data_IF_903577183391
#
_entry.id   IF_903577183391
#
_cell.length_a   1.000
_cell.length_b   1.000
_cell.length_c   1.000
_cell.angle_alpha   90.00
_cell.angle_beta   90.00
_cell.angle_gamma   90.00
#
_symmetry.space_group_name_H-M   'P 1'
#
loop_
_entity.id
_entity.type
_entity.pdbx_description
1 polymer ?
#
# COMPACT_ATOMS: atom_id res chain seq x y z
N UNK A 1 8.79 -17.69 -24.55
CA UNK A 1 8.18 -16.53 -23.64
C UNK A 1 10.08 -15.43 -24.49
N UNK A 2 9.14 -14.84 -24.99
CA UNK A 2 10.44 -13.56 -25.67
C UNK A 2 10.78 -13.18 -24.51
N UNK A 3 12.32 -13.01 -24.67
CA UNK A 3 13.28 -12.18 -23.62
C UNK A 3 12.89 -11.07 -23.09
N UNK A 4 12.05 -9.67 -23.71
CA UNK A 4 11.41 -8.68 -23.18
C UNK A 4 10.39 -8.47 -22.42
N UNK A 5 9.15 -9.83 -22.24
CA UNK A 5 8.32 -9.40 -21.76
C UNK A 5 8.98 -9.62 -20.05
N UNK A 6 9.55 -10.28 -19.91
CA UNK A 6 10.14 -10.80 -18.11
C UNK A 6 10.33 -9.28 -17.93
N UNK A 7 11.23 -8.57 -18.23
CA UNK A 7 12.14 -7.48 -18.20
C UNK A 7 10.97 -6.18 -17.95
N UNK A 8 10.18 -6.48 -18.88
CA UNK A 8 8.24 -5.67 -18.82
C UNK A 8 8.22 -5.53 -17.51
N UNK A 9 7.95 -6.81 -17.44
CA UNK A 9 6.68 -7.06 -16.34
C UNK A 9 7.39 -6.81 -14.98
N UNK A 10 8.85 -7.30 -14.88
CA UNK A 10 9.95 -6.82 -14.12
C UNK A 10 9.31 -4.86 -13.60
N UNK A 11 9.60 -4.20 -14.67
CA UNK A 11 9.83 -3.02 -14.53
C UNK A 11 7.96 -2.63 -14.47
N UNK A 12 7.49 -2.96 -14.61
CA UNK A 12 5.67 -2.53 -14.59
C UNK A 12 5.53 -3.40 -12.96
N UNK A 13 6.39 -4.18 -12.19
CA UNK A 13 6.41 -3.81 -10.59
C UNK A 13 6.62 -2.80 -10.02
N UNK A 14 7.66 -2.25 -10.37
CA UNK A 14 8.09 -0.74 -9.98
C UNK A 14 7.03 0.78 -10.08
N UNK A 15 5.66 0.33 -11.07
CA UNK A 15 4.31 1.48 -11.15
C UNK A 15 3.78 1.52 -9.48
N UNK A 16 4.40 0.13 -8.66
CA UNK A 16 3.41 0.08 -7.34
C UNK A 16 3.91 1.19 -6.56
N UNK A 17 5.46 1.44 -6.39
CA UNK A 17 5.95 2.49 -5.75
C UNK A 17 5.18 4.52 -5.97
N UNK A 18 5.63 4.48 -7.27
CA UNK A 18 4.86 5.94 -7.63
C UNK A 18 3.37 5.59 -7.07
N UNK A 19 2.72 4.82 -7.19
CA UNK A 19 1.10 4.49 -7.82
C UNK A 19 1.11 5.14 -6.51
N UNK A 20 1.59 4.12 -5.26
CA UNK A 20 1.72 4.53 -3.44
C UNK A 20 2.02 6.28 -3.03
N UNK A 21 3.11 6.48 -3.75
CA UNK A 21 3.26 7.76 -3.32
C UNK A 21 2.22 8.89 -3.89
N UNK A 22 1.72 8.54 -5.05
CA UNK A 22 0.77 9.51 -5.68
C UNK A 22 -0.59 9.51 -4.86
N UNK A 23 -0.68 8.37 -4.49
CA UNK A 23 -2.03 8.36 -3.95
C UNK A 23 -1.68 9.14 -1.98
N UNK A 24 -0.46 9.08 -1.34
CA UNK A 24 -0.43 9.53 -0.30
C UNK A 24 -0.57 11.21 -0.45
N UNK A 25 0.41 11.76 -2.02
CA UNK A 25 0.11 13.31 -2.08
C UNK A 25 -1.37 13.42 -2.50
N UNK A 26 -1.66 12.98 -3.38
CA UNK A 26 -3.34 13.45 -3.33
C UNK A 26 -4.44 13.42 -1.94
N UNK A 27 -3.73 12.82 -0.96
CA UNK A 27 -4.58 12.48 -0.30
C UNK A 27 -3.74 13.72 1.24
N UNK A 28 -2.74 14.10 0.97
CA UNK A 28 -2.14 14.82 2.20
C UNK A 28 -2.70 15.98 3.21
N UNK A 29 -3.22 16.72 2.78
CA UNK A 29 -3.81 18.04 3.02
C UNK A 29 -4.95 17.18 3.76
N UNK A 30 -5.56 16.38 3.60
CA UNK A 30 -6.86 15.72 4.17
C UNK A 30 -6.17 14.70 5.61
N UNK A 31 -5.08 14.17 5.46
CA UNK A 31 -4.37 13.21 6.10
C UNK A 31 -4.35 14.00 7.77
N UNK A 32 -4.66 13.38 8.85
CA UNK A 32 -4.62 13.74 10.19
C UNK A 32 -3.66 13.75 10.51
N UNK A 33 -2.95 14.81 11.25
CA UNK A 33 -1.67 15.09 11.88
C UNK A 33 -1.00 13.58 12.75
N UNK A 34 -2.24 12.72 12.89
CA UNK A 34 -1.81 11.28 14.10
C UNK A 34 -2.75 10.23 12.90
N UNK A 35 -1.89 9.12 12.33
CA UNK A 35 -2.07 8.82 11.68
C UNK A 35 -2.39 6.71 12.27
N UNK A 36 -3.66 6.55 12.57
CA UNK A 36 -3.33 4.69 12.48
C UNK A 36 -2.69 4.07 11.60
N UNK A 37 -1.68 3.29 12.18
CA UNK A 37 -1.09 1.97 11.22
C UNK A 37 -1.10 0.93 11.53
N UNK A 38 -1.56 1.13 12.54
CA UNK A 38 -1.87 -1.10 13.45
C UNK A 38 -2.62 -1.23 14.11
N UNK A 39 -3.30 -2.06 13.56
CA UNK A 39 -4.92 -2.68 13.79
C UNK A 39 -4.89 -3.75 15.02
N UNK A 40 -5.77 -4.38 15.72
CA UNK A 40 -5.46 -5.49 16.22
C UNK A 40 -6.57 -6.05 15.61
N UNK A 41 -6.84 -7.54 16.28
CA UNK A 41 -7.78 -8.55 15.59
C UNK A 41 -9.12 -8.26 15.69
N UNK A 42 -10.06 -7.19 16.65
CA UNK A 42 -10.88 -6.32 16.21
C UNK A 42 -10.88 -5.17 15.51
N UNK A 43 -9.52 -5.16 14.46
CA UNK A 43 -9.84 -4.07 13.61
C UNK A 43 -10.24 -3.09 14.45
N UNK A 44 -9.50 -2.49 15.61
CA UNK A 44 -9.25 -1.30 16.35
C UNK A 44 -7.80 -0.94 16.10
N UNK A 45 -7.83 0.24 15.80
CA UNK A 45 -6.97 1.40 15.99
C UNK A 45 -5.79 1.07 16.93
N UNK A 46 -4.77 0.47 17.19
CA UNK A 46 -4.23 0.43 18.30
C UNK A 46 -2.46 0.85 18.11
N UNK A 47 -2.01 1.54 17.00
CA UNK A 47 -1.21 2.29 17.07
C UNK A 47 -1.02 3.12 16.04
N UNK A 48 -0.30 4.15 16.43
CA UNK A 48 -0.32 5.66 15.67
C UNK A 48 1.17 6.18 15.21
N UNK A 49 1.26 6.77 14.43
CA UNK A 49 2.40 7.13 13.94
C UNK A 49 1.91 9.13 13.02
N UNK A 50 3.00 9.65 12.85
CA UNK A 50 3.23 10.73 12.05
C UNK A 50 2.31 10.82 11.13
N UNK A 51 1.60 11.36 10.47
CA UNK A 51 1.66 11.75 8.60
C UNK A 51 2.75 11.44 7.85
N UNK A 52 4.03 12.26 8.33
CA UNK A 52 4.87 11.78 7.69
C UNK A 52 5.90 10.02 8.20
N UNK A 53 5.65 10.22 9.09
CA UNK A 53 6.13 8.35 9.46
C UNK A 53 5.47 7.67 8.84
N UNK A 54 4.36 7.43 8.57
CA UNK A 54 2.87 6.97 7.86
C UNK A 54 3.59 6.65 6.58
N UNK A 55 3.97 7.71 5.83
CA UNK A 55 4.67 7.97 3.90
C UNK A 55 5.91 6.88 4.50
N UNK A 56 7.13 7.66 4.98
CA UNK A 56 8.53 7.00 5.24
C UNK A 56 8.36 5.19 5.54
N UNK A 57 7.23 4.74 6.24
CA UNK A 57 7.12 3.25 6.60
C UNK A 57 6.45 2.76 5.21
N UNK A 58 5.42 3.53 5.00
CA UNK A 58 4.59 3.02 3.92
C UNK A 58 5.11 2.51 2.49
N UNK A 59 5.93 3.94 2.37
CA UNK A 59 7.22 3.57 1.22
C UNK A 59 8.15 3.03 1.25
N UNK A 60 8.96 3.36 2.59
CA UNK A 60 10.10 2.36 2.66
C UNK A 60 9.95 1.10 2.32
N UNK A 61 9.10 0.22 2.95
CA UNK A 61 8.73 -1.01 3.05
C UNK A 61 8.51 -1.34 1.48
N UNK A 62 7.17 -0.57 0.91
CA UNK A 62 7.21 -0.91 -0.64
C UNK A 62 8.45 -0.62 -1.28
N UNK A 63 10.00 0.02 -1.19
CA UNK A 63 10.60 0.17 -1.90
C UNK A 63 12.24 -0.96 -1.32
N UNK A 64 11.69 -1.69 -0.35
CA UNK A 64 12.55 -2.44 0.01
C UNK A 64 12.39 -3.66 -0.71
N UNK A 65 10.61 -3.88 -0.29
CA UNK A 65 9.87 -5.14 -1.03
C UNK A 65 10.15 -4.98 -2.93
N UNK A 66 10.05 -4.21 -3.35
CA UNK A 66 10.26 -3.94 -4.74
C UNK A 66 11.97 -4.49 -5.27
N UNK A 67 13.13 -3.83 -4.16
CA UNK A 67 14.28 -4.32 -4.77
C UNK A 67 14.78 -5.73 -4.29
N UNK A 68 14.22 -6.31 -3.38
CA UNK A 68 14.45 -7.63 -2.97
C UNK A 68 13.96 -8.58 -3.70
N UNK A 69 12.64 -8.21 -4.40
CA UNK A 69 11.90 -8.78 -5.34
C UNK A 69 12.17 -8.67 -6.68
N UNK A 70 12.93 -7.60 -7.33
CA UNK A 70 13.37 -7.64 -8.66
C UNK A 70 15.11 -8.24 -8.37
N UNK A 71 15.73 -8.48 -6.95
CA UNK A 71 16.96 -9.26 -7.28
C UNK A 71 16.41 -10.68 -7.67
N UNK A 72 15.49 -11.07 -6.76
CA UNK A 72 15.12 -12.35 -6.28
C UNK A 72 14.62 -13.04 -7.96
N UNK A 73 13.98 -12.20 -8.74
CA UNK A 73 13.18 -12.69 -9.61
C UNK A 73 14.46 -12.97 -10.83
N UNK A 74 14.77 -12.04 -10.92
CA UNK A 74 16.50 -11.72 -11.93
C UNK A 74 17.47 -12.89 -11.25
N UNK A 75 17.53 -12.81 -10.50
CA UNK A 75 18.20 -14.51 -10.04
C UNK A 75 17.90 -15.44 -10.26
N UNK A 76 16.43 -15.50 -9.85
CA UNK A 76 15.55 -17.37 -10.44
C UNK A 76 15.70 -17.31 -11.55
N UNK A 77 15.67 -16.25 -12.32
CA UNK A 77 15.63 -16.01 -13.89
C UNK A 77 16.94 -16.27 -14.32
N UNK A 78 17.88 -16.02 -13.91
CA UNK A 78 19.67 -16.87 -14.02
C UNK A 78 19.71 -18.00 -13.79
N UNK A 79 19.41 -18.22 -12.49
CA UNK A 79 19.49 -20.24 -12.38
C UNK A 79 18.54 -21.30 -12.36
N UNK A 80 17.31 -20.58 -12.55
CA UNK A 80 16.16 -21.65 -13.05
C UNK A 80 15.02 -20.99 -13.16
N UNK A 81 15.40 -20.82 -14.94
CA UNK A 81 14.28 -19.76 -16.07
C UNK A 81 12.87 -20.68 -15.82
N UNK A 82 12.64 -22.31 -15.68
CA UNK A 82 11.24 -22.52 -15.55
C UNK A 82 10.76 -22.19 -14.35
N UNK A 83 11.77 -21.70 -12.80
CA UNK A 83 10.46 -21.10 -11.85
C UNK A 83 10.68 -19.44 -11.95
N UNK A 84 10.62 -18.74 -13.33
CA UNK A 84 11.26 -17.51 -13.30
C UNK A 84 9.83 -16.74 -13.05
N UNK A 85 8.91 -17.82 -13.82
CA UNK A 85 7.29 -17.10 -13.75
C UNK A 85 6.73 -16.82 -12.58
N UNK A 86 6.59 -18.13 -11.92
CA UNK A 86 6.40 -17.83 -10.62
C UNK A 86 6.82 -17.91 -9.74
N UNK A 87 7.91 -17.38 -9.50
CA UNK A 87 8.52 -16.21 -8.58
C UNK A 87 8.06 -14.43 -8.79
N UNK A 88 8.01 -14.04 -10.42
CA UNK A 88 7.38 -13.02 -10.47
C UNK A 88 6.02 -13.22 -9.98
N UNK A 89 5.02 -14.00 -10.19
CA UNK A 89 3.54 -13.67 -9.79
C UNK A 89 3.57 -13.41 -8.38
N UNK A 90 4.34 -14.58 -7.52
CA UNK A 90 4.18 -14.27 -6.52
C UNK A 90 4.77 -12.74 -5.84
N UNK A 91 6.21 -12.40 -6.44
CA UNK A 91 6.44 -11.16 -5.73
C UNK A 91 5.24 -9.93 -6.44
N UNK A 92 4.48 -10.41 -7.64
CA UNK A 92 3.54 -9.18 -8.37
C UNK A 92 2.21 -9.48 -6.77
N UNK A 93 1.97 -10.44 -6.18
CA UNK A 93 0.41 -10.66 -5.19
C UNK A 93 1.51 -9.80 -3.85
N UNK A 94 2.79 -10.04 -3.92
CA UNK A 94 2.58 -9.83 -2.27
C UNK A 94 2.69 -8.27 -2.56
N UNK A 95 3.28 -7.71 -3.17
CA UNK A 95 3.94 -6.25 -3.75
C UNK A 95 2.15 -5.27 -4.05
N UNK A 96 0.98 -6.39 -4.42
CA UNK A 96 -0.17 -6.12 -4.48
C UNK A 96 -0.98 -6.00 -3.13
N UNK A 97 -0.80 -6.90 -2.51
CA UNK A 97 -1.25 -6.67 -0.93
C UNK A 97 -0.84 -5.57 0.03
N UNK A 98 0.55 -5.39 -0.13
CA UNK A 98 1.35 -4.13 0.76
C UNK A 98 1.13 -3.20 0.57
N UNK A 99 0.47 -2.70 -1.23
CA UNK A 99 0.30 -1.16 -1.69
C UNK A 99 -1.31 -1.22 -1.83
N UNK A 100 -2.17 -2.18 -1.14
CA UNK A 100 -3.43 -2.41 -0.36
C UNK A 100 -3.66 -2.13 0.61
N UNK A 101 -2.69 -2.53 1.80
CA UNK A 101 -2.86 -2.32 2.72
C UNK A 101 -2.21 -0.52 2.88
N UNK A 102 -1.23 -0.10 2.65
CA UNK A 102 -0.59 0.88 2.58
C UNK A 102 -2.28 2.22 2.59
N UNK A 103 -2.51 1.71 1.09
CA UNK A 103 -3.76 2.57 0.57
C UNK A 103 -5.08 2.22 1.81
N UNK A 104 -5.38 1.31 2.25
CA UNK A 104 -5.72 0.70 3.28
C UNK A 104 -6.21 2.08 4.25
N UNK A 105 -4.65 1.86 5.30
CA UNK A 105 -4.19 3.15 6.22
C UNK A 105 -5.32 4.29 5.45
N UNK A 106 -4.46 5.12 4.38
CA UNK A 106 -5.31 5.95 3.97
C UNK A 106 -6.61 6.57 3.92
N UNK A 107 -7.14 5.48 3.47
CA UNK A 107 -8.55 5.46 3.33
C UNK A 107 -9.28 5.22 4.91
N UNK A 108 -8.81 4.73 5.62
CA UNK A 108 -9.21 4.55 7.45
C UNK A 108 -9.36 5.68 8.12
N UNK A 109 -7.88 6.57 7.44
CA UNK A 109 -7.72 7.70 8.55
C UNK A 109 -8.59 8.75 7.91
N UNK A 110 -8.90 8.71 6.59
CA UNK A 110 -9.62 9.87 5.93
C UNK A 110 -10.84 9.88 6.22
N UNK A 111 -11.28 8.88 6.07
CA UNK A 111 -13.14 8.63 7.36
C UNK A 111 -13.14 9.21 8.24
N UNK A 112 -12.42 8.83 8.97
CA UNK A 112 -12.20 9.42 10.08
C UNK A 112 -12.25 11.10 10.33
N UNK A 113 -11.76 11.83 9.53
CA UNK A 113 -11.55 13.18 9.42
C UNK A 113 -13.00 13.63 8.64
N UNK A 114 -13.39 12.88 7.91
CA UNK A 114 -14.65 13.66 7.47
C UNK A 114 -15.97 14.00 8.22
N UNK A 115 -16.19 15.25 8.16
CA UNK A 115 -17.37 16.08 9.32
C UNK A 115 -18.50 14.51 9.65
N UNK A 116 -18.64 14.56 10.69
CA UNK A 116 -19.98 13.96 11.11
C UNK A 116 -21.20 14.47 10.25
N UNK A 117 -21.91 13.82 9.48
CA UNK A 117 -23.22 14.83 9.66
C UNK A 117 -24.03 15.42 10.74
N UNK A 118 -24.68 16.56 10.79
CA UNK A 118 -25.00 16.96 11.94
C UNK A 118 -26.92 16.24 12.95
N UNK A 119 -26.48 16.22 14.08
CA UNK A 119 -27.58 15.13 14.71
C UNK A 119 -28.70 15.46 14.07
N UNK A 120 -29.08 14.62 13.22
CA UNK A 120 -31.00 14.98 12.60
C UNK A 120 -31.95 15.11 14.37
N UNK A 121 -31.95 16.53 14.51
CA UNK A 121 -33.17 16.80 15.18
C UNK A 121 -34.45 16.18 15.33
N UNK A 122 -34.93 14.85 15.73
CA UNK A 122 -36.30 14.28 15.91
C UNK A 122 -37.09 15.19 16.62
N UNK A 123 -37.36 16.01 16.24
CA UNK A 123 -38.24 16.74 17.14
C UNK A 123 -39.75 15.84 17.24
N UNK A 124 -39.60 15.04 18.66
CA UNK A 124 -41.19 14.44 19.24
C UNK A 124 -41.96 15.21 19.05
N UNK A 125 -43.60 15.84 18.59
CA UNK A 125 -44.22 16.33 18.82
C UNK A 125 -45.19 15.65 20.46
N UNK A 126 -45.36 16.40 20.87
CA UNK A 126 -46.29 16.10 22.26
C UNK A 126 -47.64 15.76 21.87
#
# INVERSE_FOLDING_TARGET
>A
MNRSWYKTAVLLMWLALPAAACNYWRAWDQLPVRMAVHFDANWQPNGYTSREGAVELGLGIMAVLLVLFTVATLIVRALKPSASWPALLLSCIVLGFCWYGNNSIIRFNLNRVAPRPPPVNITVPE
#
